data_IF_830424585536
#
_entry.id   IF_830424585536
#
_cell.length_a   1.000
_cell.length_b   1.000
_cell.length_c   1.000
_cell.angle_alpha   90.00
_cell.angle_beta   90.00
_cell.angle_gamma   90.00
#
_symmetry.space_group_name_H-M   'P 1'
#
loop_
_entity.id
_entity.type
_entity.pdbx_description
1 polymer ?
#
# COMPACT_ATOMS: atom_id res chain seq x y z
N UNK A 1 0.96 -13.97 -15.96
CA UNK A 1 0.81 -12.63 -16.22
C UNK A 1 0.02 -11.65 -14.73
N UNK A 2 -1.16 -12.42 -14.56
CA UNK A 2 -2.07 -11.76 -13.41
C UNK A 2 -1.26 -11.40 -11.89
N UNK A 3 -0.50 -12.38 -11.82
CA UNK A 3 0.21 -11.77 -10.46
C UNK A 3 1.42 -10.58 -10.73
N UNK A 4 1.38 -10.38 -12.24
CA UNK A 4 2.31 -9.29 -12.22
C UNK A 4 1.05 -7.38 -11.68
N UNK A 5 0.32 -7.45 -12.04
CA UNK A 5 -0.47 -6.48 -12.08
C UNK A 5 -0.95 -6.36 -10.27
N UNK A 6 -0.59 -5.26 -10.01
CA UNK A 6 -0.84 -4.08 -8.86
C UNK A 6 -2.13 -4.45 -8.48
N UNK A 7 -2.54 -3.60 -7.49
CA UNK A 7 -3.53 -3.65 -6.48
C UNK A 7 -3.52 -2.32 -7.04
N UNK A 8 -4.72 -1.23 -6.90
CA UNK A 8 -4.99 0.00 -6.98
C UNK A 8 -6.02 -0.03 -5.71
N UNK A 9 -6.08 0.98 -4.63
CA UNK A 9 -6.38 0.94 -3.72
C UNK A 9 -7.19 2.70 -3.25
N UNK A 10 -8.12 2.95 -3.83
CA UNK A 10 -8.73 4.17 -3.50
C UNK A 10 -9.56 4.54 -1.97
N UNK A 11 -9.26 5.87 -1.18
CA UNK A 11 -9.13 5.78 0.35
C UNK A 11 -10.28 6.49 0.10
N UNK A 12 -11.45 6.29 0.63
CA UNK A 12 -12.92 7.08 0.70
C UNK A 12 -12.98 8.16 -0.21
N UNK A 13 -12.90 7.75 -1.37
CA UNK A 13 -12.84 8.55 -2.69
C UNK A 13 -14.42 9.04 -2.13
N UNK A 14 -14.15 10.75 -3.03
CA UNK A 14 -15.22 11.13 -2.53
C UNK A 14 -16.44 11.86 -3.81
N UNK A 15 -16.12 11.03 -5.30
CA UNK A 15 -17.12 11.26 -6.39
C UNK A 15 -16.76 9.90 -6.88
N UNK A 16 -18.45 9.44 -7.14
CA UNK A 16 -18.20 8.31 -8.19
C UNK A 16 -17.54 8.14 -9.69
N UNK A 17 -17.85 9.92 -9.95
CA UNK A 17 -16.89 9.89 -11.56
C UNK A 17 -15.57 9.79 -11.32
N UNK A 18 -14.48 10.21 -10.18
CA UNK A 18 -13.07 9.66 -10.08
C UNK A 18 -13.32 8.08 -9.82
N UNK A 19 -13.73 7.53 -8.84
CA UNK A 19 -13.87 5.82 -9.50
C UNK A 19 -14.30 5.57 -10.69
N UNK A 20 -15.04 6.04 -11.51
CA UNK A 20 -15.29 5.68 -12.50
C UNK A 20 -13.94 5.66 -13.87
N UNK A 21 -13.07 7.36 -13.73
CA UNK A 21 -12.15 7.73 -14.71
C UNK A 21 -11.34 6.85 -14.04
N UNK A 22 -10.84 6.34 -13.17
CA UNK A 22 -9.74 5.60 -12.29
C UNK A 22 -9.98 3.74 -12.69
N UNK A 23 -10.90 3.65 -12.84
CA UNK A 23 -11.04 2.16 -13.41
C UNK A 23 -11.07 2.29 -14.59
N UNK A 24 -11.31 3.30 -15.48
CA UNK A 24 -10.99 3.33 -16.93
C UNK A 24 -9.36 3.70 -17.35
N UNK A 25 -8.78 4.62 -16.15
CA UNK A 25 -7.57 4.04 -16.92
C UNK A 25 -6.27 3.20 -16.53
N UNK A 26 -6.83 2.54 -15.52
CA UNK A 26 -6.61 0.98 -15.00
C UNK A 26 -7.12 0.24 -16.52
N UNK A 27 -8.24 0.09 -16.65
CA UNK A 27 -8.34 -0.81 -18.05
C UNK A 27 -7.34 -0.31 -18.93
N UNK A 28 -7.32 0.55 -19.71
CA UNK A 28 -6.26 1.24 -20.79
C UNK A 28 -4.83 1.05 -20.59
N UNK A 29 -4.58 0.01 -19.37
CA UNK A 29 -3.18 -0.78 -18.90
C UNK A 29 -3.07 -2.02 -18.70
N UNK A 30 -4.27 -2.27 -18.74
CA UNK A 30 -4.46 -3.44 -18.30
C UNK A 30 -4.68 -4.13 -16.66
N UNK A 31 -4.85 -3.34 -15.86
CA UNK A 31 -4.73 -2.97 -14.71
C UNK A 31 -6.44 -3.26 -14.41
N UNK A 32 -7.04 -4.48 -13.69
CA UNK A 32 -8.17 -5.03 -13.26
C UNK A 32 -8.61 -5.24 -11.49
N UNK A 33 -7.16 -4.91 -10.51
CA UNK A 33 -7.52 -5.06 -9.44
C UNK A 33 -7.67 -3.78 -8.89
N UNK A 34 -9.37 -3.21 -8.56
CA UNK A 34 -9.70 -2.00 -8.02
C UNK A 34 -10.35 -2.48 -6.61
N UNK A 35 -9.37 -1.92 -5.60
CA UNK A 35 -9.73 -1.65 -4.41
C UNK A 35 -10.50 -0.35 -3.88
N UNK A 36 -11.59 -0.33 -2.89
CA UNK A 36 -12.64 0.81 -2.70
C UNK A 36 -12.41 0.54 -1.10
N UNK A 37 -11.69 1.92 -0.58
CA UNK A 37 -12.17 1.42 0.98
C UNK A 37 -12.75 2.82 1.83
N UNK A 38 -14.14 2.48 2.70
CA UNK A 38 -15.39 3.70 2.81
C UNK A 38 -15.86 4.62 1.70
N UNK A 39 -16.28 4.53 0.29
CA UNK A 39 -16.30 5.28 -0.44
C UNK A 39 -17.84 5.97 -0.09
N UNK A 40 -17.77 7.97 -0.04
CA UNK A 40 -18.73 8.27 0.70
C UNK A 40 -20.02 8.03 -0.14
N UNK A 41 -19.66 8.24 -0.97
CA UNK A 41 -21.63 8.05 -2.20
C UNK A 41 -22.03 6.26 -2.02
N UNK A 42 -20.95 5.49 -1.35
CA UNK A 42 -21.82 4.28 -1.49
C UNK A 42 -21.35 3.64 -2.48
N UNK A 43 -21.06 1.97 -2.46
CA UNK A 43 -21.02 1.45 -3.83
C UNK A 43 -22.08 -0.13 -3.73
N UNK A 44 -22.45 -0.42 -5.30
CA UNK A 44 -22.17 0.24 -6.47
C UNK A 44 -22.71 1.87 -6.88
N UNK A 45 -21.84 2.56 -7.62
CA UNK A 45 -22.50 4.15 -7.98
C UNK A 45 -22.57 4.36 -9.46
N UNK A 46 -23.85 4.86 -9.54
CA UNK A 46 -23.96 4.67 -10.67
C UNK A 46 -23.58 5.77 -11.33
N UNK A 47 -22.74 7.15 -11.11
CA UNK A 47 -21.99 7.51 -11.43
C UNK A 47 -20.36 7.41 -12.16
N UNK A 48 -20.14 6.75 -11.26
CA UNK A 48 -19.14 5.53 -11.48
C UNK A 48 -18.67 4.77 -12.68
N UNK A 49 -19.79 3.98 -13.13
CA UNK A 49 -20.21 3.46 -14.08
C UNK A 49 -20.75 4.63 -15.54
N UNK A 50 -21.23 5.49 -15.22
CA UNK A 50 -21.31 6.27 -16.31
C UNK A 50 -20.28 6.76 -17.04
N UNK A 51 -18.71 6.78 -16.44
CA UNK A 51 -17.83 7.59 -16.73
C UNK A 51 -16.89 6.69 -17.36
N UNK A 52 -16.98 5.39 -16.68
CA UNK A 52 -16.38 4.25 -17.06
C UNK A 52 -16.01 3.83 -18.27
N UNK A 53 -17.10 4.13 -19.34
CA UNK A 53 -16.97 4.68 -20.70
C UNK A 53 -15.95 3.06 -20.96
N UNK A 54 -17.13 2.36 -20.04
CA UNK A 54 -16.99 0.68 -20.94
C UNK A 54 -16.03 -0.07 -20.49
N UNK A 55 -14.99 0.32 -18.41
CA UNK A 55 -14.23 -0.46 -17.95
C UNK A 55 -15.07 -0.39 -16.60
N UNK A 56 -16.46 -1.25 -17.33
CA UNK A 56 -17.48 -1.51 -16.30
C UNK A 56 -17.08 -3.20 -15.52
N UNK A 57 -15.81 -3.97 -16.24
CA UNK A 57 -15.54 -5.32 -16.26
C UNK A 57 -14.25 -4.97 -14.84
N UNK A 58 -13.98 -3.58 -14.75
CA UNK A 58 -12.98 -3.22 -13.45
C UNK A 58 -13.92 -3.55 -12.60
N UNK A 59 -14.67 -2.62 -12.49
CA UNK A 59 -15.80 -1.79 -11.38
C UNK A 59 -16.59 -3.59 -11.24
N UNK A 60 -16.85 -4.39 -11.70
CA UNK A 60 -17.88 -5.31 -11.10
C UNK A 60 -16.95 -6.09 -10.65
N UNK A 61 -15.59 -6.32 -10.87
CA UNK A 61 -14.59 -6.82 -9.86
C UNK A 61 -14.09 -6.30 -8.71
N UNK A 62 -14.48 -4.87 -8.53
CA UNK A 62 -14.06 -3.65 -7.61
C UNK A 62 -14.53 -4.38 -5.94
N UNK A 63 -13.64 -4.73 -5.25
CA UNK A 63 -14.05 -5.14 -3.67
C UNK A 63 -13.84 -3.84 -2.83
N UNK A 64 -14.83 -3.72 -1.88
CA UNK A 64 -15.16 -2.59 -0.82
C UNK A 64 -15.12 -3.49 0.38
N UNK A 65 -14.52 -2.13 0.87
CA UNK A 65 -13.65 -2.83 2.58
C UNK A 65 -14.04 -1.49 3.25
N UNK A 66 -14.51 -1.91 4.65
CA UNK A 66 -14.69 -0.86 5.49
C UNK A 66 -13.20 0.28 6.01
N UNK A 67 -12.34 -0.73 5.88
CA UNK A 67 -10.90 -0.20 6.96
C UNK A 67 -9.59 -0.59 5.67
N UNK A 68 -8.60 0.08 6.42
CA UNK A 68 -7.08 0.23 4.99
C UNK A 68 -6.89 -1.24 5.93
N UNK A 69 -6.64 -1.45 6.81
CA UNK A 69 -6.41 -3.00 7.71
C UNK A 69 -6.57 -4.10 6.64
N UNK A 70 -8.48 -4.05 6.42
CA UNK A 70 -8.20 -5.33 5.92
C UNK A 70 -8.64 -5.22 4.18
N UNK A 71 -8.44 -4.01 3.62
CA UNK A 71 -7.66 -3.46 1.89
C UNK A 71 -6.25 -4.05 1.91
N UNK A 72 -5.65 -3.86 3.20
CA UNK A 72 -4.01 -4.26 2.64
C UNK A 72 -3.56 -5.43 3.61
N UNK A 73 -4.63 -6.13 3.63
CA UNK A 73 -4.25 -7.73 4.84
C UNK A 73 -3.10 -8.32 3.45
N UNK A 74 -3.55 -8.86 2.33
CA UNK A 74 -2.81 -9.49 1.74
C UNK A 74 -1.71 -9.09 0.62
N UNK A 75 -1.55 -7.51 1.31
CA UNK A 75 -0.60 -6.75 0.70
C UNK A 75 0.82 -7.36 1.23
N UNK A 76 2.27 -7.19 0.25
CA UNK A 76 3.29 -7.48 0.72
C UNK A 76 4.20 -6.33 0.78
N UNK A 77 3.58 -5.89 -0.21
CA UNK A 77 4.32 -3.90 -0.44
C UNK A 77 3.25 -3.16 -0.92
N UNK A 78 3.35 -1.82 0.34
CA UNK A 78 2.07 -0.92 0.03
C UNK A 78 3.01 0.14 -0.23
N UNK A 79 2.55 0.85 -1.57
CA UNK A 79 3.01 2.48 -1.85
C UNK A 79 1.76 3.28 -1.49
N UNK A 80 2.34 4.12 -0.81
CA UNK A 80 1.16 5.35 -0.40
C UNK A 80 1.69 6.60 -1.27
N UNK A 81 1.04 7.47 -2.02
CA UNK A 81 1.14 8.22 -2.93
C UNK A 81 0.58 9.66 -2.13
N UNK A 82 1.69 10.60 -1.96
CA UNK A 82 1.00 12.02 -1.70
C UNK A 82 1.95 12.88 -2.06
N UNK A 83 0.84 13.85 -1.77
CA UNK A 83 1.78 15.36 -2.47
C UNK A 83 2.67 15.79 -1.29
N UNK A 84 2.52 15.52 0.12
CA UNK A 84 2.93 16.28 1.07
C UNK A 84 4.62 15.93 1.41
N UNK A 85 5.84 16.18 1.30
CA UNK A 85 6.69 16.35 1.24
C UNK A 85 7.69 15.64 2.55
N UNK A 86 6.62 15.99 3.83
CA UNK A 86 7.36 15.06 4.64
C UNK A 86 6.54 14.52 5.33
N UNK A 87 6.52 13.30 5.01
CA UNK A 87 5.75 12.11 6.37
C UNK A 87 7.58 11.71 6.72
N UNK A 88 7.13 11.82 8.41
CA UNK A 88 8.17 11.18 9.35
C UNK A 88 8.15 9.87 9.51
N UNK A 89 9.50 9.38 8.37
CA UNK A 89 9.94 8.16 9.06
C UNK A 89 9.82 7.37 7.67
N UNK A 90 8.91 7.51 6.58
CA UNK A 90 8.99 6.53 5.43
C UNK A 90 9.87 7.57 4.31
N UNK A 91 10.65 6.35 3.94
CA UNK A 91 11.09 6.50 2.38
C UNK A 91 10.30 7.39 1.46
N UNK A 92 10.56 8.11 1.11
CA UNK A 92 10.14 8.70 -0.52
C UNK A 92 10.54 8.36 -1.50
N UNK A 93 9.92 7.71 -2.60
CA UNK A 93 10.40 7.31 -3.74
C UNK A 93 9.64 8.38 -4.53
N UNK A 94 10.52 8.62 -6.36
CA UNK A 94 9.61 8.63 -7.29
C UNK A 94 9.04 7.36 -7.81
N UNK A 95 7.88 8.14 -8.58
CA UNK A 95 7.07 6.92 -9.32
C UNK A 95 8.07 5.58 -10.64
N UNK A 96 8.99 6.31 -10.69
CA UNK A 96 9.81 5.32 -11.53
C UNK A 96 10.19 4.32 -10.12
N UNK A 97 10.97 4.78 -9.71
CA UNK A 97 11.26 4.09 -8.70
C UNK A 97 10.23 2.62 -7.78
N UNK A 98 9.45 3.35 -7.44
CA UNK A 98 8.41 2.88 -6.74
C UNK A 98 8.08 1.70 -7.54
N UNK A 99 7.78 2.06 -8.93
CA UNK A 99 7.20 0.58 -9.88
C UNK A 99 8.14 -0.53 -10.12
N UNK A 100 9.52 0.22 -10.54
CA UNK A 100 10.70 -0.82 -10.64
C UNK A 100 10.54 -1.92 -8.99
N UNK A 101 10.66 -0.91 -8.33
CA UNK A 101 10.31 -2.15 -6.74
C UNK A 101 9.00 -3.02 -6.50
N UNK A 102 8.25 -1.81 -7.09
CA UNK A 102 6.77 -2.93 -6.79
C UNK A 102 6.93 -4.24 -8.22
N UNK A 103 7.34 -3.95 -9.64
CA UNK A 103 7.69 -5.10 -10.59
C UNK A 103 8.45 -6.23 -10.17
N UNK A 104 9.90 -6.32 -9.36
CA UNK A 104 10.55 -6.60 -8.91
C UNK A 104 10.34 -7.56 -7.87
N UNK A 105 9.25 -7.00 -6.74
CA UNK A 105 8.74 -7.63 -5.62
C UNK A 105 7.43 -8.84 -6.10
N UNK A 106 6.81 -7.98 -7.22
CA UNK A 106 5.62 -8.93 -8.15
C UNK A 106 6.33 -10.33 -8.60
N UNK A 107 7.54 -9.88 -9.31
CA UNK A 107 8.19 -11.31 -10.05
C UNK A 107 8.39 -12.14 -9.30
N UNK A 108 9.33 -11.31 -8.15
CA UNK A 108 9.13 -12.71 -7.27
C UNK A 108 8.19 -13.11 -6.15
N UNK A 109 6.62 -13.21 -6.81
CA UNK A 109 5.22 -13.50 -6.47
C UNK A 109 4.98 -12.80 -5.25
N UNK A 110 5.11 -11.55 -4.55
CA UNK A 110 4.82 -10.88 -3.63
C UNK A 110 3.41 -9.73 -4.46
N UNK A 111 2.70 -9.68 -3.64
CA UNK A 111 1.39 -9.19 -3.74
C UNK A 111 1.69 -7.37 -3.29
N UNK A 112 1.48 -6.22 -4.39
CA UNK A 112 1.59 -5.27 -4.39
C UNK A 112 0.55 -4.15 -4.59
N UNK A 113 0.43 -2.91 -3.75
CA UNK A 113 -0.73 -2.35 -4.23
C UNK A 113 0.01 -0.48 -3.80
N UNK A 114 -1.49 0.49 -4.28
CA UNK A 114 -0.75 1.80 -4.55
C UNK A 114 -2.04 2.43 -4.15
N UNK A 115 -2.09 2.97 -2.81
CA UNK A 115 -2.97 3.56 -2.15
C UNK A 115 -2.96 4.87 -2.38
N UNK A 116 -4.21 5.43 -2.54
CA UNK A 116 -4.41 6.92 -3.14
C UNK A 116 -5.13 7.36 -2.24
N UNK A 117 -5.15 8.52 -1.45
CA UNK A 117 -6.39 9.32 -0.07
C UNK A 117 -7.68 9.80 -0.87
N UNK A 118 -8.14 10.21 -0.22
CA UNK A 118 -9.62 11.16 -1.14
C UNK A 118 -9.20 12.60 -1.48
N UNK A 119 -9.58 13.09 -2.31
CA UNK A 119 -9.40 14.17 -3.32
C UNK A 119 -9.21 15.25 -2.09
N UNK A 120 -9.98 15.57 -1.81
CA UNK A 120 -9.66 17.17 -0.67
C UNK A 120 -8.51 17.04 0.49
N UNK A 121 -8.55 15.97 1.21
CA UNK A 121 -7.49 15.95 2.19
C UNK A 121 -5.98 14.90 1.80
N UNK A 122 -6.45 14.02 0.93
CA UNK A 122 -5.17 13.22 1.03
C UNK A 122 -5.03 12.02 1.92
N UNK A 123 -4.06 11.18 1.53
CA UNK A 123 -4.34 10.37 2.60
C UNK A 123 -3.68 10.76 4.45
N UNK A 124 -4.25 10.10 5.30
CA UNK A 124 -3.75 10.69 7.25
C UNK A 124 -2.40 10.36 7.28
N UNK A 125 -1.74 11.00 8.18
CA UNK A 125 -0.52 10.32 8.20
C UNK A 125 -0.99 8.95 9.04
N UNK A 126 -1.60 8.34 9.70
CA UNK A 126 -1.65 7.05 10.29
C UNK A 126 -2.08 5.92 8.69
N UNK A 127 -2.61 6.49 7.89
CA UNK A 127 -2.91 5.60 6.28
C UNK A 127 -1.16 5.31 5.97
N UNK A 128 -0.62 6.66 5.98
CA UNK A 128 0.59 6.99 5.01
C UNK A 128 1.77 6.11 6.26
N UNK A 129 1.95 5.86 7.55
CA UNK A 129 2.54 5.12 8.35
C UNK A 129 2.48 3.69 8.07
N UNK A 130 1.23 3.45 7.96
CA UNK A 130 1.15 1.63 7.11
C UNK A 130 1.72 1.37 5.90
N UNK A 131 2.14 2.19 5.45
CA UNK A 131 2.73 2.09 3.75
C UNK A 131 4.48 2.13 4.34
N UNK A 132 4.77 0.68 3.24
CA UNK A 132 6.56 0.73 3.00
C UNK A 132 7.17 1.91 2.59
N UNK A 133 6.69 2.33 1.74
CA UNK A 133 7.19 3.91 0.74
C UNK A 133 6.03 4.93 0.67
N UNK A 134 6.49 6.12 0.43
CA UNK A 134 5.43 7.13 0.26
C UNK A 134 6.20 7.02 -1.28
N UNK A 135 4.94 7.52 -1.99
CA UNK A 135 5.14 8.39 -3.90
C UNK A 135 5.09 9.91 -3.73
N UNK A 136 5.70 10.43 -3.90
CA UNK A 136 5.70 11.83 -4.88
C UNK A 136 5.74 12.00 -6.17
N UNK A 137 3.93 12.12 -6.83
CA UNK A 137 4.28 12.88 -8.22
C UNK A 137 4.97 14.20 -8.38
N UNK A 138 5.90 14.69 -9.24
CA UNK A 138 6.40 15.84 -9.19
C UNK A 138 5.42 16.54 -10.47
N UNK A 139 5.31 17.77 -9.19
CA UNK A 139 3.68 18.53 -9.80
C UNK A 139 4.40 20.32 -10.21
N UNK A 140 4.00 21.39 -10.48
CA UNK A 140 3.84 22.50 -10.28
C UNK A 140 3.78 23.06 -9.01
N UNK A 141 4.90 23.93 -8.20
CA UNK A 141 4.86 23.97 -6.99
C UNK A 141 3.75 25.51 -6.30
N UNK A 142 3.45 26.10 -7.79
CA UNK A 142 2.05 26.70 -7.42
C UNK A 142 0.48 26.19 -7.69
N UNK A 143 0.80 25.12 -8.21
CA UNK A 143 -0.70 24.40 -8.42
C UNK A 143 -0.27 22.28 -8.07
N UNK A 144 -0.21 21.95 -7.05
CA UNK A 144 -0.13 20.75 -6.62
C UNK A 144 -0.82 19.69 -6.24
N UNK A 145 -1.84 20.54 -6.41
CA UNK A 145 -3.15 19.47 -6.57
C UNK A 145 -3.72 18.55 -7.64
N UNK A 146 -3.59 17.45 -7.83
CA UNK A 146 -3.89 16.66 -8.94
C UNK A 146 -5.17 15.97 -8.81
N UNK A 147 -5.69 15.91 -9.98
CA UNK A 147 -7.06 14.96 -9.45
C UNK A 147 -6.79 13.33 -9.15
N UNK A 148 -7.62 12.64 -8.41
CA UNK A 148 -7.45 11.86 -8.27
C UNK A 148 -7.16 10.64 -9.15
N UNK A 149 -8.22 10.46 -10.58
CA UNK A 149 -8.20 9.79 -11.55
C UNK A 149 -6.65 10.11 -12.33
N UNK A 150 -6.41 11.19 -12.20
CA UNK A 150 -5.20 11.69 -13.27
C UNK A 150 -4.23 11.29 -12.10
N UNK A 151 -3.84 10.87 -10.96
CA UNK A 151 -3.10 10.20 -9.93
C UNK A 151 -2.82 8.96 -10.49
N UNK A 152 -4.48 8.12 -10.62
CA UNK A 152 -4.14 6.72 -11.34
C UNK A 152 -3.33 6.54 -12.46
N UNK A 153 -3.91 7.23 -13.03
CA UNK A 153 -3.64 6.84 -14.90
C UNK A 153 -1.82 7.43 -14.96
N UNK A 154 -1.05 8.23 -13.89
CA UNK A 154 0.55 8.37 -14.21
C UNK A 154 1.02 6.89 -13.89
N UNK A 155 0.35 6.13 -12.73
CA UNK A 155 0.74 5.21 -11.96
C UNK A 155 0.77 4.07 -13.05
N UNK A 156 -0.41 3.53 -13.81
CA UNK A 156 -0.84 2.92 -14.66
C UNK A 156 0.11 3.21 -15.89
N UNK A 157 0.18 4.14 -16.38
CA UNK A 157 1.21 3.99 -17.28
C UNK A 157 2.58 4.05 -16.99
N UNK A 158 3.27 4.44 -16.09
CA UNK A 158 4.44 4.19 -15.51
C UNK A 158 4.87 2.57 -15.34
N UNK A 159 3.73 1.79 -14.76
CA UNK A 159 3.49 0.65 -15.03
C UNK A 159 3.38 -0.04 -15.82
N UNK A 160 2.87 0.24 -17.16
CA UNK A 160 2.72 -0.41 -18.29
C UNK A 160 3.85 -0.11 -18.77
N UNK A 161 4.58 0.89 -18.88
CA UNK A 161 6.48 1.07 -19.31
C UNK A 161 6.73 -0.50 -18.80
N UNK A 162 7.07 -0.06 -17.61
CA UNK A 162 8.03 -1.20 -16.96
C UNK A 162 7.32 -2.66 -17.53
N UNK A 163 6.03 -2.91 -17.33
CA UNK A 163 5.57 -4.16 -18.68
C UNK A 163 6.22 -4.00 -19.49
N UNK A 164 6.21 -2.96 -20.35
CA UNK A 164 7.08 -3.51 -22.11
C UNK A 164 8.25 -3.51 -22.04
N UNK A 165 8.90 -2.69 -21.02
CA UNK A 165 10.50 -2.93 -21.12
C UNK A 165 10.95 -4.48 -20.66
N UNK A 166 9.88 -5.02 -19.26
CA UNK A 166 10.16 -6.33 -18.68
C UNK A 166 10.31 -7.76 -20.04
N UNK A 167 9.07 -7.49 -20.44
CA UNK A 167 8.19 -8.25 -22.00
C UNK A 167 9.35 -7.99 -22.99
N UNK A 168 10.15 -7.37 -23.18
CA UNK A 168 11.31 -7.31 -24.34
C UNK A 168 12.82 -8.06 -23.81
N UNK A 169 12.90 -8.04 -22.23
CA UNK A 169 14.15 -8.47 -21.82
C UNK A 169 14.18 -9.90 -21.61
N UNK A 170 12.80 -10.35 -21.13
CA UNK A 170 12.39 -11.27 -21.44
C UNK A 170 12.59 -12.56 -22.64
N UNK A 171 12.49 -12.42 -23.83
CA UNK A 171 12.65 -12.48 -25.16
C UNK A 171 13.91 -12.53 -25.63
N UNK A 172 14.73 -11.84 -24.94
CA UNK A 172 16.37 -11.99 -24.95
C UNK A 172 17.13 -12.51 -23.98
N UNK A 173 16.38 -13.17 -22.46
CA UNK A 173 16.86 -14.00 -21.74
C UNK A 173 16.43 -15.28 -21.26
N UNK A 174 16.57 -16.51 -21.83
CA UNK A 174 16.10 -17.23 -21.01
C UNK A 174 17.10 -17.68 -20.17
N UNK A 175 16.14 -18.36 -19.27
CA UNK A 175 16.85 -18.79 -17.35
C UNK A 175 17.83 -17.38 -16.71
N UNK A 176 16.73 -17.11 -15.62
CA UNK A 176 17.01 -16.99 -13.55
C UNK A 176 16.00 -17.58 -13.73
N UNK A 177 15.83 -18.92 -13.05
CA UNK A 177 15.19 -19.58 -11.95
C UNK A 177 15.68 -19.43 -10.48
N UNK A 178 15.96 -18.26 -9.93
CA UNK A 178 15.47 -17.76 -8.47
C UNK A 178 14.14 -18.18 -7.70
N UNK A 179 14.54 -19.10 -7.33
CA UNK A 179 13.45 -19.60 -6.31
C UNK A 179 13.74 -19.07 -5.27
N UNK A 180 13.37 -17.73 -4.56
CA UNK A 180 13.87 -17.21 -3.75
C UNK A 180 13.13 -18.18 -2.10
N UNK A 181 13.92 -18.50 -1.44
CA UNK A 181 13.57 -19.21 -0.04
C UNK A 181 12.58 -18.34 0.18
N UNK A 182 11.31 -19.07 1.17
CA UNK A 182 9.81 -18.60 2.03
C UNK A 182 10.62 -18.08 2.85
N UNK A 183 11.79 -17.81 3.61
CA UNK A 183 12.46 -17.18 4.49
C UNK A 183 12.64 -15.81 4.50
N UNK A 184 12.72 -15.49 2.94
CA UNK A 184 13.20 -13.80 2.69
C UNK A 184 11.95 -12.98 2.05
N UNK A 185 10.45 -14.08 2.00
CA UNK A 185 9.34 -13.10 1.65
C UNK A 185 9.14 -12.34 2.53
N UNK A 186 9.25 -10.62 1.97
CA UNK A 186 8.40 -9.80 2.50
C UNK A 186 7.05 -10.53 3.56
N UNK A 187 7.25 -10.04 4.66
CA UNK A 187 5.68 -9.92 5.43
C UNK A 187 4.52 -9.45 4.61
N UNK A 188 3.20 -9.96 4.67
CA UNK A 188 2.13 -8.96 4.86
C UNK A 188 1.38 -7.47 5.41
N UNK A 189 1.03 -6.73 5.23
CA UNK A 189 0.73 -5.58 5.99
C UNK A 189 0.09 -6.34 7.42
N UNK A 190 -0.73 -7.54 7.00
CA UNK A 190 -2.22 -7.53 8.08
C UNK A 190 -1.02 -8.25 8.93
N UNK A 191 0.20 -9.17 8.62
CA UNK A 191 0.87 -9.67 9.72
C UNK A 191 1.67 -8.89 10.49
N UNK A 192 2.37 -7.63 9.41
CA UNK A 192 2.60 -6.68 10.39
C UNK A 192 1.61 -6.33 11.39
N UNK A 193 0.21 -5.52 10.85
CA UNK A 193 -0.38 -5.02 11.82
C UNK A 193 -0.99 -5.84 13.21
N UNK A 194 -1.03 -7.03 12.98
CA UNK A 194 -1.05 -8.08 13.68
C UNK A 194 -0.17 -7.97 15.12
N UNK A 195 1.17 -7.84 14.75
CA UNK A 195 2.40 -7.65 15.05
C UNK A 195 2.41 -6.23 16.35
N UNK A 196 1.97 -4.93 15.33
CA UNK A 196 1.70 -3.91 16.30
C UNK A 196 1.39 -4.11 17.45
N UNK A 197 0.27 -4.38 16.64
CA UNK A 197 -1.22 -4.29 17.91
C UNK A 197 -0.60 -4.46 19.15
N UNK A 198 -0.03 -5.94 19.06
CA UNK A 198 -0.10 -6.89 20.25
C UNK A 198 1.52 -5.91 20.86
N UNK A 199 2.20 -5.39 20.55
CA UNK A 199 3.57 -4.28 20.43
C UNK A 199 2.78 -3.34 21.49
N UNK A 200 1.76 -2.59 21.19
CA UNK A 200 1.04 -1.92 21.55
C UNK A 200 0.86 -2.07 22.69
N UNK A 201 -0.06 -3.25 23.04
CA UNK A 201 -1.12 -3.44 24.36
C UNK A 201 0.10 -3.86 25.26
N UNK A 202 1.37 -4.02 25.18
CA UNK A 202 2.28 -4.66 25.99
C UNK A 202 3.12 -3.48 26.31
N UNK A 203 3.38 -2.55 25.71
CA UNK A 203 3.52 -1.36 25.84
C UNK A 203 2.87 -0.31 26.39
N UNK A 204 1.26 -0.74 26.19
CA UNK A 204 0.57 0.29 26.81
C UNK A 204 0.40 -0.70 28.61
N UNK A 205 0.64 -1.86 29.01
CA UNK A 205 0.79 -2.58 29.88
C UNK A 205 1.80 -2.01 30.57
N UNK A 206 3.05 -1.77 30.13
CA UNK A 206 4.18 -1.90 31.05
C UNK A 206 4.15 -0.15 31.05
N UNK A 207 3.82 0.70 30.85
CA UNK A 207 3.15 1.80 31.38
C UNK A 207 4.47 2.44 30.40
N UNK A 208 4.74 2.24 29.24
CA UNK A 208 6.20 3.02 28.60
C UNK A 208 5.37 4.21 27.62
N UNK A 209 3.92 4.26 27.40
CA UNK A 209 3.42 5.65 27.26
C UNK A 209 3.20 6.53 28.12
N UNK A 210 4.34 7.40 28.73
CA UNK A 210 3.84 8.26 29.78
C UNK A 210 2.43 9.52 29.44
N UNK A 211 2.54 9.89 28.19
CA UNK A 211 1.33 11.32 28.09
C UNK A 211 0.66 10.46 27.09
N UNK A 212 -0.82 10.83 26.86
CA UNK A 212 -1.84 10.13 26.46
C UNK A 212 -1.93 10.56 25.03
N UNK A 213 -1.59 12.13 25.07
CA UNK A 213 -1.27 13.06 24.03
C UNK A 213 0.07 12.68 22.92
N UNK A 214 0.76 12.09 23.71
CA UNK A 214 2.18 11.62 22.72
C UNK A 214 2.17 10.53 22.27
N UNK A 215 1.53 9.66 22.91
CA UNK A 215 1.06 8.14 22.71
C UNK A 215 0.93 7.68 21.11
N UNK A 216 0.05 8.72 20.68
CA UNK A 216 0.02 8.06 18.90
C UNK A 216 1.25 8.44 18.02
N UNK A 217 1.81 9.55 18.41
CA UNK A 217 3.12 9.87 17.63
C UNK A 217 4.17 8.93 18.12
N UNK A 218 4.47 8.55 19.58
CA UNK A 218 5.37 7.69 19.44
C UNK A 218 5.00 6.29 18.86
N UNK A 219 3.95 5.69 18.67
CA UNK A 219 3.03 4.18 17.85
C UNK A 219 3.45 4.70 16.61
N UNK A 220 3.26 5.55 16.11
CA UNK A 220 3.86 6.19 14.49
C UNK A 220 5.27 5.67 14.44
N UNK A 221 6.35 6.37 15.02
CA UNK A 221 7.50 6.13 15.78
C UNK A 221 8.04 4.81 15.28
N UNK A 222 7.09 3.93 16.19
CA UNK A 222 7.52 2.62 16.62
C UNK A 222 7.47 1.84 14.93
N UNK A 223 5.81 2.24 14.43
CA UNK A 223 5.51 1.53 13.16
C UNK A 223 6.36 2.05 12.36
N UNK A 224 7.54 3.08 11.89
CA UNK A 224 7.82 3.73 10.76
C UNK A 224 9.27 2.98 11.21
N UNK A 225 9.84 2.64 12.29
CA UNK A 225 10.95 2.00 12.98
C UNK A 225 11.18 0.61 11.86
N UNK A 226 9.95 -0.45 12.56
CA UNK A 226 9.85 -1.60 11.94
C UNK A 226 10.02 -1.35 10.30
N UNK A 227 9.06 -0.50 9.86
CA UNK A 227 8.62 -0.31 8.22
C UNK A 227 9.42 -0.21 7.28
N UNK A 228 10.96 0.71 7.63
CA UNK A 228 12.47 0.71 7.45
C UNK A 228 13.02 -0.55 7.40
N UNK A 229 12.61 -1.65 8.17
CA UNK A 229 13.41 -2.95 8.22
C UNK A 229 12.78 -3.67 6.93
N UNK A 230 11.89 -3.64 6.45
CA UNK A 230 11.12 -4.68 5.54
C UNK A 230 11.49 -6.12 6.16
N UNK A 231 10.56 -6.00 7.21
CA UNK A 231 10.35 -7.52 7.65
C UNK A 231 9.29 -8.59 6.77
N UNK A 232 10.41 -9.75 6.91
CA UNK A 232 10.10 -11.01 6.41
C UNK A 232 9.09 -11.73 7.18
N UNK A 233 9.00 -12.86 6.72
CA UNK A 233 7.61 -13.34 7.83
C UNK A 233 8.86 -14.59 8.85
N UNK A 234 9.81 -14.52 8.29
CA UNK A 234 10.91 -14.86 9.53
C UNK A 234 11.09 -13.91 10.54
N UNK A 235 11.35 -12.44 10.61
CA UNK A 235 11.37 -11.43 11.19
C UNK A 235 10.11 -11.43 12.48
N UNK A 236 9.46 -11.21 11.84
CA UNK A 236 7.93 -11.32 12.28
C UNK A 236 7.65 -12.24 13.35
N UNK A 237 7.84 -13.75 13.18
CA UNK A 237 8.55 -15.00 14.33
C UNK A 237 9.25 -14.92 15.07
N UNK A 238 10.74 -14.12 14.56
CA UNK A 238 11.41 -13.74 15.87
C UNK A 238 11.14 -12.91 16.64
N UNK A 239 10.48 -11.48 16.50
CA UNK A 239 10.03 -10.47 16.95
C UNK A 239 9.11 -11.32 17.99
N UNK A 240 7.87 -12.07 17.51
CA UNK A 240 7.12 -12.76 18.47
C UNK A 240 7.47 -13.60 19.34
N UNK A 241 8.31 -14.01 19.28
CA UNK A 241 9.50 -14.92 20.30
C UNK A 241 10.29 -13.77 21.54
N UNK A 242 10.42 -12.61 21.08
CA UNK A 242 11.25 -11.45 21.60
C UNK A 242 10.10 -11.63 22.85
N UNK A 243 9.00 -10.39 22.24
CA UNK A 243 8.11 -9.88 22.56
C UNK A 243 7.17 -10.55 24.17
N UNK A 244 7.16 -12.16 23.02
CA UNK A 244 6.57 -13.33 24.08
C UNK A 244 7.25 -13.53 25.46
N UNK A 245 8.57 -13.45 25.41
CA UNK A 245 9.70 -14.23 26.52
C UNK A 245 9.78 -12.96 27.44
N UNK A 246 9.59 -11.72 26.60
CA UNK A 246 9.59 -10.77 28.18
C UNK A 246 8.46 -10.43 28.62
N UNK A 247 6.94 -10.41 28.12
CA UNK A 247 5.90 -10.47 28.70
C UNK A 247 5.80 -11.52 29.42
N UNK A 248 6.37 -12.98 29.40
CA UNK A 248 6.49 -14.25 30.43
C UNK A 248 7.24 -13.76 31.64
N UNK A 249 8.35 -13.25 31.35
CA UNK A 249 9.62 -13.19 32.40
C UNK A 249 8.85 -12.57 33.59
N UNK A 250 7.45 -11.33 33.58
CA UNK A 250 7.12 -10.98 34.75
C UNK A 250 6.01 -11.45 36.22
N UNK A 251 6.42 -13.29 35.72
CA UNK A 251 5.74 -14.61 36.39
C UNK A 251 6.60 -15.12 37.02
N UNK A 252 7.95 -15.09 37.00
CA UNK A 252 8.98 -15.75 37.78
C UNK A 252 9.87 -14.93 38.36
N UNK A 253 9.85 -14.11 39.53
CA UNK A 253 10.21 -13.71 40.98
C UNK A 253 9.20 -14.05 41.84
#
# INVERSE_FOLDING_TARGET
>A
MDKLIPNIILSKPQLGENIGSSARAMKNFGIDKLRLIDPRDGWPNNSAYAISAGADDVLNKTTVYRTLDEATKDISLLFATTARKRVVGTKSLSVFEAIEKSFDHAVNGGNTAFLFGPEQSGLSNDDVVQADYTISIPLNKNFSSLNLSQAVLLICWEWNKAKMLFQKQDYNSTQVNKKLKKSTELSNVGDREYFYKQLDDLLNRSGFFYSKEMAPVVKRNIRSLFNRASLTHQDLRTLHGIIRSLSGSSNRT
#
